data_IF_470206543628
#
_entry.id   IF_470206543628
#
_cell.length_a   1.000
_cell.length_b   1.000
_cell.length_c   1.000
_cell.angle_alpha   90.00
_cell.angle_beta   90.00
_cell.angle_gamma   90.00
#
_symmetry.space_group_name_H-M   'P 1'
#
loop_
_entity.id
_entity.type
_entity.pdbx_description
1 polymer ?
#
# COMPACT_ATOMS: atom_id res chain seq x y z
N UNK A 1 -16.22 -13.48 8.44
CA UNK A 1 -14.98 -13.65 8.30
C UNK A 1 -14.30 -11.99 8.88
N UNK A 2 -13.51 -11.99 9.85
CA UNK A 2 -13.25 -11.10 10.54
C UNK A 2 -12.07 -10.60 10.17
N UNK A 3 -10.85 -11.56 9.67
CA UNK A 3 -9.54 -10.92 9.54
C UNK A 3 -9.14 -11.41 8.17
N UNK A 4 -8.40 -10.74 6.98
CA UNK A 4 -8.01 -11.29 5.70
C UNK A 4 -6.65 -11.71 6.05
N UNK A 5 -6.83 -12.76 5.43
CA UNK A 5 -5.56 -14.16 5.35
C UNK A 5 -4.80 -13.29 4.10
N UNK A 6 -4.86 -12.63 3.33
CA UNK A 6 -4.18 -12.50 2.30
C UNK A 6 -4.26 -11.00 2.17
N UNK A 7 -3.40 -9.92 1.45
CA UNK A 7 -2.94 -8.78 1.66
C UNK A 7 -4.21 -8.33 0.81
N UNK A 8 -4.13 -7.15 0.90
CA UNK A 8 -5.47 -6.25 0.52
C UNK A 8 -4.50 -6.13 -1.15
N UNK A 9 -5.26 -6.27 -2.28
CA UNK A 9 -5.23 -6.12 -3.26
C UNK A 9 -5.09 -7.78 -4.38
N UNK A 10 -5.27 -9.01 -3.91
CA UNK A 10 -5.36 -9.78 -4.11
C UNK A 10 -6.72 -10.23 -3.66
N UNK A 11 -7.16 -11.36 -4.27
CA UNK A 11 -7.88 -12.58 -3.82
C UNK A 11 -7.57 -13.91 -4.23
N UNK A 12 -8.68 -14.78 -3.26
CA UNK A 12 -8.35 -16.05 -3.95
C UNK A 12 -9.76 -16.49 -5.24
N UNK A 13 -8.81 -17.37 -6.34
CA UNK A 13 -9.39 -17.20 -7.44
C UNK A 13 -9.95 -18.94 -7.99
N UNK A 14 -10.63 -19.65 -7.83
CA UNK A 14 -10.33 -20.97 -7.78
C UNK A 14 -9.38 -21.91 -7.02
N UNK A 15 -9.32 -21.25 -6.11
CA UNK A 15 -8.13 -21.86 -5.16
C UNK A 15 -6.80 -21.37 -5.56
N UNK A 16 -6.55 -20.08 -6.47
CA UNK A 16 -5.38 -19.60 -6.86
C UNK A 16 -5.68 -18.24 -6.41
N UNK A 17 -4.46 -17.68 -6.19
CA UNK A 17 -4.05 -16.41 -5.92
C UNK A 17 -4.59 -15.44 -6.96
N UNK A 18 -5.17 -14.58 -6.89
CA UNK A 18 -5.66 -13.70 -8.11
C UNK A 18 -5.39 -12.20 -8.10
N UNK A 19 -5.19 -11.29 -8.49
CA UNK A 19 -5.34 -9.88 -8.99
C UNK A 19 -7.21 -9.47 -8.32
N UNK A 20 -7.11 -8.74 -7.07
CA UNK A 20 -8.23 -8.19 -7.28
C UNK A 20 -7.90 -6.72 -7.76
N UNK A 21 -8.98 -6.64 -9.06
CA UNK A 21 -8.66 -5.22 -9.70
C UNK A 21 -9.10 -4.43 -8.83
N UNK A 22 -10.29 -3.34 -8.24
CA UNK A 22 -9.96 -2.48 -7.69
C UNK A 22 -9.71 -2.53 -6.51
N UNK A 23 -9.60 -3.28 -5.90
CA UNK A 23 -7.92 -3.21 -4.78
C UNK A 23 -6.46 -2.67 -5.62
N UNK A 24 -6.07 -3.59 -6.29
CA UNK A 24 -4.99 -3.58 -7.09
C UNK A 24 -4.61 -2.20 -7.64
N UNK A 25 -6.18 -1.49 -8.17
CA UNK A 25 -6.03 -0.30 -8.48
C UNK A 25 -5.65 0.78 -7.31
N UNK A 26 -6.11 0.32 -6.35
CA UNK A 26 -5.70 1.46 -5.27
C UNK A 26 -4.64 1.10 -4.18
N UNK A 27 -3.39 0.57 -4.66
CA UNK A 27 -2.41 -0.01 -4.33
C UNK A 27 -1.69 0.68 -5.14
N UNK A 28 -1.92 0.68 -6.68
CA UNK A 28 -0.92 1.58 -7.41
C UNK A 28 -1.20 2.92 -7.12
N UNK A 29 -2.37 3.46 -6.74
CA UNK A 29 -2.71 4.84 -6.75
C UNK A 29 -1.73 5.50 -4.90
N UNK A 30 -1.59 4.00 -4.16
CA UNK A 30 -1.38 4.70 -3.10
C UNK A 30 0.87 4.99 -3.31
N UNK A 31 0.51 4.06 -4.30
CA UNK A 31 2.32 3.62 -4.37
C UNK A 31 2.70 5.04 -5.21
N UNK A 32 1.45 5.46 -6.12
CA UNK A 32 1.98 6.70 -7.31
C UNK A 32 1.99 7.98 -6.40
N UNK A 33 1.36 8.29 -5.38
CA UNK A 33 0.69 9.32 -4.52
C UNK A 33 1.99 9.38 -3.40
N UNK A 34 2.42 8.81 -2.96
CA UNK A 34 3.34 8.76 -2.42
C UNK A 34 5.11 9.14 -2.96
N UNK A 35 4.96 8.23 -4.03
CA UNK A 35 6.39 8.45 -4.41
C UNK A 35 6.24 10.43 -5.30
N UNK A 36 4.64 10.95 -5.73
CA UNK A 36 4.75 12.22 -5.96
C UNK A 36 5.12 13.16 -4.51
N UNK A 37 5.36 12.62 -3.34
CA UNK A 37 5.79 13.09 -2.42
C UNK A 37 3.87 13.63 -1.15
N UNK A 38 2.92 12.84 -1.66
CA UNK A 38 2.09 12.66 -0.59
C UNK A 38 2.21 12.27 0.97
N UNK A 39 2.09 13.04 2.21
CA UNK A 39 2.16 12.54 3.53
C UNK A 39 1.27 11.15 3.20
N UNK A 40 1.45 10.09 4.56
CA UNK A 40 1.11 9.34 4.57
C UNK A 40 -0.17 9.43 5.11
N UNK A 41 -0.88 10.14 5.83
CA UNK A 41 -1.91 11.07 6.68
C UNK A 41 -2.50 11.47 5.51
N UNK A 42 -2.14 12.24 4.45
CA UNK A 42 -3.18 12.69 3.07
C UNK A 42 -3.87 11.76 2.72
N UNK A 43 -2.76 10.82 2.19
CA UNK A 43 -3.11 9.43 1.43
C UNK A 43 -4.36 8.93 2.08
N UNK A 44 -3.87 8.67 3.67
CA UNK A 44 -5.06 7.77 4.06
C UNK A 44 -6.27 8.79 4.00
N UNK A 45 -6.69 9.66 4.62
CA UNK A 45 -7.44 10.82 4.39
C UNK A 45 -8.12 10.65 3.27
N UNK A 46 -7.21 10.55 1.81
CA UNK A 46 -8.21 11.00 0.61
C UNK A 46 -8.98 9.02 0.31
N UNK A 47 -8.28 8.24 1.01
CA UNK A 47 -8.85 6.67 0.87
C UNK A 47 -10.14 6.31 1.42
N UNK A 48 -10.02 7.10 2.75
CA UNK A 48 -10.94 7.30 3.40
C UNK A 48 -12.05 7.90 2.92
N UNK A 49 -12.21 8.82 2.32
CA UNK A 49 -12.74 10.15 2.33
C UNK A 49 -13.70 9.41 0.61
N UNK A 50 -12.92 8.26 -0.05
CA UNK A 50 -13.21 7.83 -1.26
C UNK A 50 -14.08 6.26 -0.62
N UNK A 51 -13.91 6.57 0.42
CA UNK A 51 -14.59 5.34 0.73
C UNK A 51 -14.34 3.88 0.48
N UNK A 52 -13.01 3.51 0.22
CA UNK A 52 -12.43 2.57 -0.09
C UNK A 52 -11.96 1.82 0.73
N UNK A 53 -12.63 0.58 0.89
CA UNK A 53 -13.24 -0.49 1.82
C UNK A 53 -11.66 -1.37 2.05
N UNK A 54 -11.23 -1.27 2.70
CA UNK A 54 -10.37 -2.25 3.19
C UNK A 54 -10.10 -3.93 4.01
N UNK A 55 -11.41 -3.99 4.43
CA UNK A 55 -11.84 -4.57 5.28
C UNK A 55 -13.77 -5.09 5.02
N UNK A 56 -14.30 -6.10 5.38
CA UNK A 56 -15.34 -5.77 5.49
C UNK A 56 -16.42 -5.02 6.01
N UNK A 57 -16.86 -3.77 5.53
CA UNK A 57 -17.81 -2.82 6.90
C UNK A 57 -16.71 -1.96 7.41
N UNK A 58 -15.40 -1.87 6.67
CA UNK A 58 -14.07 -0.94 7.53
C UNK A 58 -13.65 0.05 6.33
N UNK A 59 -13.90 1.28 6.47
CA UNK A 59 -13.50 1.97 5.16
C UNK A 59 -12.71 2.75 5.99
N UNK A 60 -11.99 3.41 7.02
CA UNK A 60 -11.10 4.56 7.88
C UNK A 60 -9.62 3.83 7.93
N UNK A 61 -9.12 4.90 6.59
CA UNK A 61 -7.87 4.33 6.74
C UNK A 61 -6.95 5.03 7.83
N UNK A 62 -6.01 4.66 7.59
CA UNK A 62 -4.69 5.62 8.77
C UNK A 62 -2.87 5.57 8.07
N UNK A 63 -2.59 6.12 8.76
CA UNK A 63 -0.87 5.95 8.25
C UNK A 63 -0.63 4.53 8.16
N UNK A 64 -0.71 4.00 9.08
CA UNK A 64 -0.28 2.60 9.63
C UNK A 64 -0.94 1.73 8.55
N UNK A 65 -2.03 2.06 8.46
CA UNK A 65 -2.25 0.79 7.02
C UNK A 65 -1.46 1.38 5.76
N UNK A 66 -1.73 2.44 5.25
CA UNK A 66 -0.68 2.91 4.18
C UNK A 66 0.50 2.70 4.32
N UNK A 67 1.33 3.01 5.34
CA UNK A 67 2.89 1.97 5.56
C UNK A 67 2.69 1.18 5.26
N UNK A 68 1.40 -0.05 5.86
CA UNK A 68 1.79 -1.43 5.66
C UNK A 68 1.93 -2.14 3.99
N UNK A 69 0.87 -1.28 3.25
CA UNK A 69 0.60 -1.22 1.86
C UNK A 69 2.49 -0.81 1.33
N UNK A 70 3.08 0.03 1.88
CA UNK A 70 4.12 0.00 1.02
C UNK A 70 5.20 -0.45 1.16
N UNK A 71 5.10 -1.19 2.30
CA UNK A 71 6.42 -2.09 2.61
C UNK A 71 5.91 -2.93 2.09
N UNK A 72 4.66 -3.87 1.57
CA UNK A 72 4.35 -5.29 1.47
C UNK A 72 5.56 -5.40 -0.19
N UNK A 73 6.52 -6.00 -0.12
CA UNK A 73 7.19 -6.50 -1.35
C UNK A 73 6.37 -7.56 -2.32
N UNK A 74 5.22 -7.94 -1.49
CA UNK A 74 4.40 -9.14 -2.47
C UNK A 74 4.11 -8.12 -3.34
N UNK A 75 3.56 -7.28 -3.34
CA UNK A 75 3.26 -6.50 -4.53
C UNK A 75 4.00 -6.13 -5.54
N UNK A 76 5.21 -6.79 -5.51
CA UNK A 76 5.92 -6.51 -7.12
C UNK A 76 6.13 -7.97 -7.45
N UNK A 77 5.36 -8.81 -7.21
CA UNK A 77 5.51 -9.96 -7.76
C UNK A 77 6.14 -10.92 -7.21
N UNK A 78 6.65 -10.81 -5.33
CA UNK A 78 7.27 -11.72 -4.69
C UNK A 78 6.16 -13.36 -4.56
N UNK A 79 7.05 -14.26 -4.41
CA UNK A 79 6.42 -15.52 -4.55
C UNK A 79 5.14 -15.89 -5.61
N UNK A 80 4.36 -16.35 -4.92
CA UNK A 80 3.08 -16.64 -6.20
C UNK A 80 2.01 -15.51 -6.16
N UNK A 81 2.50 -14.65 -5.63
CA UNK A 81 1.97 -13.51 -5.71
C UNK A 81 1.51 -12.49 -6.99
N UNK A 82 0.85 -12.35 -8.05
CA UNK A 82 0.86 -11.47 -8.91
C UNK A 82 1.17 -9.94 -9.09
N UNK A 83 2.23 -9.41 -9.27
CA UNK A 83 2.70 -8.45 -9.67
C UNK A 83 1.75 -7.41 -10.08
N UNK A 84 1.89 -6.50 -9.04
CA UNK A 84 0.41 -5.04 -8.83
C UNK A 84 1.55 -3.59 -9.09
N UNK A 85 2.40 -3.51 -8.72
CA UNK A 85 3.56 -2.43 -9.46
C UNK A 85 4.77 -3.15 -9.41
N UNK A 86 5.67 -2.39 -10.25
CA UNK A 86 6.85 -2.95 -10.78
C UNK A 86 8.19 -2.44 -9.28
N UNK A 87 8.73 -3.48 -9.63
CA UNK A 87 10.13 -3.73 -8.51
C UNK A 87 10.63 -2.20 -8.30
N UNK A 88 10.63 -1.32 -9.78
CA UNK A 88 11.59 0.16 -9.20
C UNK A 88 10.65 1.08 -8.57
N UNK A 89 9.18 0.46 -8.55
CA UNK A 89 8.10 1.45 -7.89
C UNK A 89 8.56 1.03 -6.65
N UNK A 90 8.20 -0.36 -6.01
CA UNK A 90 8.88 -0.50 -4.64
C UNK A 90 10.17 -0.01 -4.43
N UNK A 91 11.13 -0.25 -4.87
CA UNK A 91 12.55 0.41 -4.59
C UNK A 91 12.34 1.62 -4.36
N UNK A 92 11.79 2.47 -5.35
CA UNK A 92 11.55 4.48 -5.03
C UNK A 92 10.72 4.91 -3.44
N UNK A 93 9.61 3.63 -3.63
CA UNK A 93 8.89 4.00 -2.57
C UNK A 93 10.06 3.82 -1.02
N UNK A 94 10.51 2.35 -1.09
CA UNK A 94 11.22 2.18 -0.18
C UNK A 94 12.49 3.34 0.39
N UNK A 95 13.38 3.74 -1.32
CA UNK A 95 13.97 5.02 -0.96
C UNK A 95 14.07 6.46 -0.46
N UNK A 96 12.71 6.78 -0.82
CA UNK A 96 12.01 8.37 -0.50
C UNK A 96 11.46 7.70 1.30
N UNK A 97 10.89 6.56 1.46
CA UNK A 97 10.68 6.36 3.22
C UNK A 97 12.22 6.74 4.12
N UNK A 98 13.07 5.91 3.25
CA UNK A 98 14.68 6.12 3.97
C UNK A 98 14.86 7.37 4.14
N UNK A 99 14.63 8.05 3.13
CA UNK A 99 15.36 9.60 2.96
C UNK A 99 14.65 10.67 3.70
N UNK A 100 12.77 10.25 3.82
CA UNK A 100 12.30 10.89 5.34
C UNK A 100 12.78 10.57 6.09
N UNK A 101 12.52 9.60 7.14
CA UNK A 101 13.15 9.30 8.12
C UNK A 101 15.02 10.23 8.15
N UNK A 102 15.42 10.22 7.22
CA UNK A 102 16.47 10.32 7.70
C UNK A 102 16.25 12.07 7.80
N UNK A 103 15.62 12.93 7.21
CA UNK A 103 15.73 14.04 6.97
C UNK A 103 14.58 14.62 8.40
N UNK A 104 14.14 13.97 9.14
CA UNK A 104 13.23 14.16 10.19
C UNK A 104 14.29 13.60 11.35
N UNK A 105 15.47 13.46 11.52
CA UNK A 105 16.26 12.95 12.49
C UNK A 105 16.57 14.64 12.85
N UNK A 106 16.40 14.91 13.87
CA UNK A 106 16.81 16.31 14.68
C UNK A 106 18.29 16.33 14.56
N UNK A 107 18.45 16.82 14.10
CA UNK A 107 19.39 16.82 13.81
C UNK A 107 20.48 17.56 14.84
N UNK A 108 20.19 16.80 14.93
CA UNK A 108 20.37 17.29 15.82
C UNK A 108 20.87 17.39 15.93
N UNK A 109 20.61 17.54 15.93
CA UNK A 109 21.06 17.87 16.10
C UNK A 109 21.35 18.40 16.09
#
# INVERSE_FOLDING_TARGET
MKNRTIPFGYQYENGVLAINPPEAHTVQKVFTAYLSGEPLSKIAAHLTAKLVEYLPGRWQWDKARVKRILDNSRYMGEGDFPKIITEKQFQMAHQQKESANTNRQPVDE
#
